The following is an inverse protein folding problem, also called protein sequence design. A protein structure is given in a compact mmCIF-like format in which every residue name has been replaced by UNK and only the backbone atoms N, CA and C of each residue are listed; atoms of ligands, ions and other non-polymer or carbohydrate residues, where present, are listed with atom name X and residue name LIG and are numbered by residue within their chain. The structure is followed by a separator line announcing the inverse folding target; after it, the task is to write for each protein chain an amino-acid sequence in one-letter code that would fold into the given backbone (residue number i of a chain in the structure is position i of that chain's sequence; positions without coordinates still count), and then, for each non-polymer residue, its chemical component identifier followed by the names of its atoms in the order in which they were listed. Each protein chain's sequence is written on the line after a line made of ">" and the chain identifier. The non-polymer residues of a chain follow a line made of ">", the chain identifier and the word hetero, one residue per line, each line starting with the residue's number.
data_IF_143136821713
#
_entry.id   IF_143136821713
#
_cell.length_a   1.000
_cell.length_b   1.000
_cell.length_c   1.000
_cell.angle_alpha   90.00
_cell.angle_beta   90.00
_cell.angle_gamma   90.00
#
_symmetry.space_group_name_H-M   'P 1'
#
loop_
_entity.id
_entity.type
_entity.pdbx_description
1 polymer ?
#
# COMPACT_ATOMS: atom_id res chain seq x y z
N UNK A 1 -0.16 9.96 -13.77
CA UNK A 1 -1.81 9.95 -13.55
C UNK A 1 -1.57 11.71 -12.30
N UNK A 2 -2.30 12.81 -12.79
CA UNK A 2 -2.17 13.84 -11.51
C UNK A 2 -3.05 13.21 -10.49
N UNK A 3 -2.54 13.83 -9.53
CA UNK A 3 -3.17 13.78 -8.03
C UNK A 3 -5.41 13.86 -8.18
N UNK A 4 -5.25 14.74 -9.11
CA UNK A 4 -6.69 14.64 -9.48
C UNK A 4 -7.24 13.52 -9.80
N UNK A 5 -6.56 12.74 -11.00
CA UNK A 5 -7.15 11.73 -11.62
C UNK A 5 -7.03 10.59 -10.85
N UNK A 6 -6.01 10.16 -9.56
CA UNK A 6 -6.30 9.51 -9.26
C UNK A 6 -7.29 9.27 -7.66
N UNK A 7 -7.50 10.37 -7.51
CA UNK A 7 -8.60 11.04 -6.57
C UNK A 7 -9.70 10.33 -6.83
N UNK A 8 -10.14 10.74 -8.40
CA UNK A 8 -10.74 10.36 -9.47
C UNK A 8 -11.56 8.93 -9.43
N UNK A 9 -10.40 8.34 -9.82
CA UNK A 9 -10.60 6.84 -9.71
C UNK A 9 -10.38 6.12 -8.41
N UNK A 10 -9.83 6.32 -7.11
CA UNK A 10 -10.29 6.06 -5.88
C UNK A 10 -11.93 5.95 -5.54
N UNK A 11 -12.65 7.50 -6.19
CA UNK A 11 -13.88 7.45 -5.65
C UNK A 11 -14.72 6.91 -6.29
N UNK A 12 -14.26 6.28 -7.46
CA UNK A 12 -14.79 5.38 -8.71
C UNK A 12 -14.40 3.88 -7.58
N UNK A 13 -13.58 3.35 -7.74
CA UNK A 13 -13.72 2.42 -7.16
C UNK A 13 -14.35 2.19 -5.24
N UNK A 14 -14.34 2.88 -4.63
CA UNK A 14 -15.23 3.49 -3.45
C UNK A 14 -16.61 3.34 -4.17
N UNK A 15 -17.26 3.02 -4.75
CA UNK A 15 -18.67 2.56 -5.22
C UNK A 15 -18.99 1.13 -5.34
N UNK A 16 -17.95 0.30 -5.39
CA UNK A 16 -17.72 -1.18 -5.80
C UNK A 16 -17.40 -2.13 -4.51
N UNK A 17 -17.17 -3.02 -5.36
CA UNK A 17 -16.33 -4.08 -4.00
C UNK A 17 -14.76 -3.56 -3.00
N UNK A 18 -14.64 -2.38 -3.46
CA UNK A 18 -13.50 -1.79 -2.57
C UNK A 18 -14.16 -0.68 -1.69
N UNK A 19 -15.32 -0.35 -2.00
CA UNK A 19 -15.82 0.21 -0.88
C UNK A 19 -15.31 0.24 0.71
N UNK A 20 -14.53 1.14 1.18
CA UNK A 20 -14.06 1.38 2.16
C UNK A 20 -13.45 2.52 2.87
N UNK A 21 -13.64 2.54 4.49
CA UNK A 21 -13.00 3.81 4.68
C UNK A 21 -11.28 4.33 4.43
N UNK A 22 -10.47 3.07 4.12
CA UNK A 22 -9.34 3.25 3.93
C UNK A 22 -9.42 3.91 1.95
N UNK A 23 -10.09 3.52 1.35
CA UNK A 23 -10.39 3.99 0.10
C UNK A 23 -11.04 5.17 -0.18
N UNK A 24 -11.53 5.77 0.88
CA UNK A 24 -12.52 6.54 0.80
C UNK A 24 -10.93 8.08 1.17
N UNK A 25 -10.53 7.79 1.86
CA UNK A 25 -9.77 8.93 2.57
C UNK A 25 -8.80 8.86 1.90
N UNK A 26 -8.22 7.96 0.74
CA UNK A 26 -7.28 7.98 -0.11
C UNK A 26 -7.49 8.55 -0.66
N UNK A 27 -8.85 9.11 -1.66
CA UNK A 27 -9.31 9.71 -2.32
C UNK A 27 -9.32 11.03 -1.99
N UNK A 28 -9.76 11.37 -1.02
CA UNK A 28 -9.80 12.61 -0.22
C UNK A 28 -8.54 13.32 -0.24
N UNK A 29 -7.51 12.66 0.50
CA UNK A 29 -6.01 12.88 0.95
C UNK A 29 -5.46 13.08 -0.69
N UNK A 30 -5.52 12.48 -1.63
CA UNK A 30 -4.97 12.92 -3.11
C UNK A 30 -5.72 13.91 -4.10
N UNK A 31 -6.80 14.86 -3.39
CA UNK A 31 -7.25 16.03 -4.04
C UNK A 31 -6.76 16.78 -3.26
N UNK A 32 -5.96 16.64 -1.89
CA UNK A 32 -6.07 17.69 -0.95
C UNK A 32 -5.29 18.84 -0.90
N UNK A 33 -5.56 20.08 -1.36
CA UNK A 33 -4.20 21.50 -1.47
C UNK A 33 -4.43 22.08 -0.55
N UNK A 34 -3.24 22.56 0.10
CA UNK A 34 -2.92 23.86 0.89
C UNK A 34 -2.63 25.04 -0.29
N UNK A 35 -2.05 25.66 0.38
CA UNK A 35 -1.47 27.19 -0.14
C UNK A 35 -0.75 26.97 -1.63
N UNK A 36 0.53 26.09 -1.11
CA UNK A 36 1.24 25.72 -1.86
C UNK A 36 1.09 24.30 -3.03
N UNK A 37 -0.40 24.17 -3.13
CA UNK A 37 -0.66 23.22 -3.73
C UNK A 37 -1.29 21.81 -3.34
N UNK A 38 -1.14 20.67 -4.04
CA UNK A 38 -1.46 19.10 -3.69
C UNK A 38 -0.51 19.19 -2.23
N UNK A 39 -1.09 18.39 -1.17
CA UNK A 39 0.01 18.42 -0.12
C UNK A 39 0.69 16.69 -0.32
N UNK A 40 -0.27 15.94 -0.77
CA UNK A 40 0.82 14.87 -0.53
C UNK A 40 2.06 14.15 -0.83
N UNK A 41 2.48 15.05 -2.10
CA UNK A 41 3.60 15.02 -2.61
C UNK A 41 4.68 15.36 -2.03
N UNK A 42 4.42 16.91 -0.80
CA UNK A 42 4.97 17.32 -0.20
C UNK A 42 5.31 16.30 1.77
N UNK A 43 4.58 15.39 1.41
CA UNK A 43 4.78 14.83 2.71
C UNK A 43 6.32 14.11 2.97
N UNK A 44 7.01 13.71 3.31
CA UNK A 44 8.45 13.19 3.83
C UNK A 44 7.91 11.53 3.86
N UNK A 45 8.21 11.03 2.82
CA UNK A 45 8.11 9.59 2.59
C UNK A 45 8.57 8.50 3.48
N UNK A 46 8.52 8.73 4.82
CA UNK A 46 8.96 7.79 5.90
C UNK A 46 8.07 7.43 6.82
N UNK A 47 7.50 5.99 6.89
CA UNK A 47 6.01 5.76 7.46
C UNK A 47 6.88 5.77 9.08
N UNK A 48 6.16 6.40 10.18
CA UNK A 48 5.88 5.53 11.60
C UNK A 48 5.37 4.49 11.99
N UNK A 49 5.46 3.72 13.22
CA UNK A 49 4.82 3.04 13.47
C UNK A 49 4.72 2.61 15.07
N UNK A 50 3.71 2.32 15.32
CA UNK A 50 3.63 2.18 17.01
C UNK A 50 3.49 0.75 17.31
N UNK A 51 4.32 -0.21 16.72
CA UNK A 51 4.17 -1.47 17.35
C UNK A 51 3.24 -2.87 16.73
N UNK A 52 2.08 -2.08 16.98
CA UNK A 52 1.25 -3.02 16.66
C UNK A 52 1.02 -4.12 15.03
N UNK A 53 1.26 -3.49 14.47
CA UNK A 53 1.76 -4.41 13.55
C UNK A 53 2.68 -5.10 13.20
N UNK A 54 3.77 -4.93 13.68
CA UNK A 54 5.12 -6.01 14.39
C UNK A 54 4.89 -6.79 14.94
N UNK A 55 3.84 -6.97 15.89
CA UNK A 55 3.37 -7.67 17.09
C UNK A 55 2.45 -8.97 16.25
N UNK A 56 1.80 -8.73 15.45
CA UNK A 56 0.84 -9.34 14.33
C UNK A 56 2.00 -9.90 13.61
N UNK A 57 2.87 -9.66 13.41
CA UNK A 57 4.43 -10.32 11.78
C UNK A 57 5.16 -11.24 13.22
N UNK A 58 5.25 -10.69 14.33
CA UNK A 58 5.69 -12.02 15.11
C UNK A 58 5.02 -13.19 15.66
N UNK A 59 3.84 -12.93 16.11
CA UNK A 59 2.61 -14.12 16.45
C UNK A 59 2.64 -14.56 15.25
N UNK A 60 2.70 -13.84 14.35
CA UNK A 60 2.66 -15.06 13.10
C UNK A 60 3.64 -16.05 12.91
N UNK A 61 4.95 -15.82 13.47
CA UNK A 61 6.38 -16.49 13.14
C UNK A 61 6.35 -17.13 14.88
N UNK A 62 5.70 -16.84 15.68
CA UNK A 62 5.25 -17.69 16.88
C UNK A 62 4.60 -19.22 16.77
N UNK A 63 3.38 -18.45 15.93
CA UNK A 63 2.17 -19.47 16.07
C UNK A 63 2.37 -20.55 14.34
N UNK A 64 3.58 -20.24 13.32
CA UNK A 64 4.16 -20.99 12.37
C UNK A 64 3.33 -20.57 11.31
N UNK A 65 2.10 -19.21 11.50
CA UNK A 65 1.48 -19.06 10.53
C UNK A 65 1.88 -17.99 9.61
N UNK A 66 1.39 -18.42 7.99
CA UNK A 66 1.84 -17.77 6.83
C UNK A 66 1.08 -16.08 6.63
N UNK A 67 1.66 -15.73 7.48
CA UNK A 67 1.05 -14.34 7.74
C UNK A 67 2.05 -13.16 6.70
N UNK A 68 2.23 -13.04 5.24
CA UNK A 68 3.09 -12.91 4.39
C UNK A 68 2.71 -11.23 4.26
N UNK A 69 1.71 -11.08 3.78
CA UNK A 69 1.33 -9.63 3.71
C UNK A 69 1.19 -8.57 4.68
N UNK A 70 0.82 -8.79 5.71
CA UNK A 70 0.84 -7.80 6.94
C UNK A 70 2.76 -8.14 7.34
N UNK A 71 3.32 -9.02 7.08
CA UNK A 71 5.03 -8.91 7.01
C UNK A 71 5.44 -8.35 6.11
N UNK A 72 5.33 -7.80 5.20
CA UNK A 72 5.68 -7.31 3.67
C UNK A 72 5.39 -5.77 4.31
N UNK A 73 4.26 -5.58 4.65
CA UNK A 73 3.76 -4.20 5.34
C UNK A 73 4.37 -3.48 6.43
N UNK A 74 4.75 -4.27 6.87
CA UNK A 74 5.95 -3.76 8.19
C UNK A 74 6.61 -3.73 7.71
N UNK A 75 7.94 -4.29 6.70
CA UNK A 75 8.91 -4.08 6.11
C UNK A 75 9.11 -3.42 5.24
N UNK A 76 7.97 -2.87 4.48
CA UNK A 76 8.12 -1.84 3.88
C UNK A 76 8.03 -0.64 4.24
N UNK A 77 7.42 -0.04 5.37
CA UNK A 77 7.50 0.77 6.71
C UNK A 77 9.22 0.72 7.07
N UNK A 78 9.87 -0.47 7.55
CA UNK A 78 11.23 -0.06 7.60
C UNK A 78 11.76 0.23 6.91
N UNK A 79 11.32 0.05 5.51
CA UNK A 79 12.67 0.36 4.14
C UNK A 79 12.23 1.88 4.00
N UNK A 80 10.77 2.32 4.38
CA UNK A 80 10.75 3.70 4.04
C UNK A 80 11.53 4.78 5.06
N UNK A 81 11.69 4.44 6.59
CA UNK A 81 12.48 4.88 7.09
C UNK A 81 14.05 4.78 7.03
N UNK A 82 14.43 4.57 5.94
CA UNK A 82 15.63 3.88 5.65
C UNK A 82 16.13 5.31 4.42
N UNK A 83 15.36 6.46 4.92
CA UNK A 83 15.24 7.45 3.61
C UNK A 83 17.06 7.99 2.99
N UNK A 84 17.65 8.25 3.90
CA UNK A 84 19.13 8.63 3.50
C UNK A 84 19.74 7.43 2.56
N UNK A 85 19.69 6.68 3.09
CA UNK A 85 19.98 5.42 2.38
C UNK A 85 19.43 4.87 1.46
N UNK A 86 18.49 5.14 0.95
CA UNK A 86 17.57 5.19 -0.31
C UNK A 86 18.04 6.35 -1.18
N UNK A 87 17.82 7.37 -0.93
CA UNK A 87 18.62 9.02 -1.55
C UNK A 87 20.00 8.39 -2.16
N UNK A 88 21.34 8.06 -1.56
CA UNK A 88 22.40 7.27 -1.35
C UNK A 88 22.11 6.28 -2.75
N UNK A 89 21.85 5.38 -2.50
CA UNK A 89 21.34 4.04 -3.22
C UNK A 89 20.34 4.50 -4.39
N UNK A 90 19.86 5.14 -4.77
CA UNK A 90 19.33 5.99 -6.02
C UNK A 90 20.01 6.78 -6.78
N UNK A 91 21.42 7.14 -6.41
CA UNK A 91 22.60 7.85 -7.41
C UNK A 91 23.51 6.55 -7.47
N UNK A 92 23.25 5.30 -7.41
CA UNK A 92 24.16 4.63 -7.78
C UNK A 92 24.00 3.51 -8.03
N UNK A 93 22.29 2.90 -7.89
CA UNK A 93 21.61 1.67 -8.92
C UNK A 93 20.55 2.41 -9.66
N UNK A 94 20.85 1.55 -11.09
CA UNK A 94 20.21 2.23 -12.28
C UNK A 94 18.55 1.21 -12.13
N UNK A 95 17.57 1.80 -12.55
CA UNK A 95 16.07 1.27 -12.38
C UNK A 95 16.34 0.73 -14.10
N UNK A 96 15.11 -0.03 -14.86
CA UNK A 96 14.81 0.02 -16.14
C UNK A 96 14.33 1.37 -16.75
N UNK A 97 15.11 1.91 -17.86
CA UNK A 97 14.53 2.95 -18.28
C UNK A 97 12.85 3.48 -17.79
N UNK A 98 12.39 5.07 -17.66
CA UNK A 98 11.57 5.37 -17.24
C UNK A 98 10.36 5.18 -18.47
N UNK A 99 10.27 4.94 -19.82
CA UNK A 99 9.51 4.61 -20.63
C UNK A 99 9.43 3.04 -21.22
N UNK A 100 9.85 2.49 -20.47
CA UNK A 100 10.68 0.82 -20.46
C UNK A 100 8.90 0.45 -20.25
N UNK A 101 8.13 0.76 -19.71
CA UNK A 101 6.40 0.21 -19.90
C UNK A 101 5.82 1.18 -20.76
N UNK A 102 5.51 0.63 -21.34
CA UNK A 102 3.79 1.29 -22.54
C UNK A 102 2.80 0.64 -21.98
N UNK A 103 1.75 1.59 -21.21
CA UNK A 103 0.24 1.13 -20.89
C UNK A 103 -0.57 1.65 -21.89
N UNK A 104 -0.80 0.78 -23.21
CA UNK A 104 -1.63 0.62 -24.22
C UNK A 104 -3.03 0.60 -24.21
N UNK A 105 -3.50 0.51 -23.02
CA UNK A 105 -4.90 1.08 -22.69
C UNK A 105 -4.85 1.19 -21.35
N UNK A 106 -4.99 2.57 -20.93
CA UNK A 106 -4.94 2.56 -19.71
C UNK A 106 -6.68 2.35 -18.41
N UNK A 107 -7.33 1.84 -19.23
CA UNK A 107 -8.65 1.61 -18.74
C UNK A 107 -8.40 0.23 -18.54
N UNK A 108 -8.42 -0.39 -19.07
CA UNK A 108 -8.01 -1.91 -18.89
C UNK A 108 -6.68 -1.86 -18.00
N UNK A 109 -6.02 -1.54 -18.32
CA UNK A 109 -4.68 -1.61 -16.77
C UNK A 109 -5.26 -1.11 -15.69
N UNK A 110 -5.75 -0.14 -15.68
CA UNK A 110 -7.01 0.68 -14.10
C UNK A 110 -7.77 -0.62 -13.58
N UNK A 111 -8.26 -1.02 -14.28
CA UNK A 111 -9.27 -2.21 -13.91
C UNK A 111 -8.73 -3.73 -13.60
N UNK A 112 -7.46 -3.80 -14.44
CA UNK A 112 -6.60 -4.95 -13.50
C UNK A 112 -6.04 -4.63 -12.25
N UNK A 113 -5.00 -3.28 -11.96
CA UNK A 113 -4.69 -2.72 -10.80
C UNK A 113 -5.90 -2.99 -9.50
N UNK A 114 -7.56 -2.67 -9.79
CA UNK A 114 -8.58 -2.60 -9.26
C UNK A 114 -8.75 -3.88 -9.01
N UNK A 115 -8.49 -5.07 -9.23
CA UNK A 115 -9.04 -6.56 -8.83
C UNK A 115 -7.81 -7.27 -8.27
N UNK A 116 -6.26 -6.53 -8.70
CA UNK A 116 -5.06 -7.29 -7.93
C UNK A 116 -5.18 -6.38 -6.75
N UNK A 117 -5.79 -5.31 -6.41
CA UNK A 117 -5.97 -5.00 -5.20
C UNK A 117 -6.87 -5.55 -4.33
N UNK A 118 -7.78 -5.68 -4.91
CA UNK A 118 -8.99 -6.68 -4.01
C UNK A 118 -8.61 -7.66 -4.08
N UNK A 119 -7.70 -8.53 -4.79
CA UNK A 119 -7.42 -10.18 -4.62
C UNK A 119 -6.43 -10.08 -3.13
N UNK A 120 -5.21 -9.12 -3.32
CA UNK A 120 -4.47 -8.88 -2.47
C UNK A 120 -5.31 -8.56 -0.66
N UNK A 121 -6.32 -7.68 -0.61
CA UNK A 121 -7.10 -7.51 0.07
C UNK A 121 -7.58 -8.94 0.85
N UNK A 122 -8.52 -9.76 -0.03
CA UNK A 122 -8.72 -10.86 0.06
C UNK A 122 -7.64 -12.01 0.66
N UNK A 123 -6.18 -12.19 0.15
CA UNK A 123 -5.37 -13.08 0.65
C UNK A 123 -5.22 -12.28 1.93
N UNK A 124 -4.96 -10.97 1.86
CA UNK A 124 -4.47 -10.81 3.59
C UNK A 124 -5.43 -10.72 4.46
N UNK A 125 -6.51 -10.64 4.10
CA UNK A 125 -7.59 -10.70 5.53
C UNK A 125 -7.63 -12.27 6.14
N UNK A 126 -7.64 -13.77 4.83
CA UNK A 126 -7.69 -14.71 4.84
C UNK A 126 -6.15 -15.25 5.97
N UNK A 127 -5.16 -15.09 5.41
CA UNK A 127 -4.41 -15.28 6.10
C UNK A 127 -4.79 -14.33 7.80
N UNK A 128 -4.75 -13.21 7.95
CA UNK A 128 -5.45 -12.67 9.43
C UNK A 128 -6.11 -13.67 10.33
N UNK A 129 -7.30 -14.02 9.23
CA UNK A 129 -8.38 -14.84 10.11
C UNK A 129 -7.60 -16.29 10.19
N UNK A 130 -6.59 -16.68 9.51
CA UNK A 130 -5.79 -18.09 9.61
C UNK A 130 -5.21 -17.90 11.17
N UNK A 131 -4.69 -16.64 11.26
CA UNK A 131 -3.77 -16.73 12.55
C UNK A 131 -4.54 -16.92 13.89
N UNK A 132 -5.74 -15.88 13.57
CA UNK A 132 -6.89 -15.98 14.70
C UNK A 132 -7.14 -17.10 14.85
N UNK A 133 -7.32 -17.77 13.74
CA UNK A 133 -7.63 -19.42 13.97
C UNK A 133 -6.48 -20.23 14.52
N UNK A 134 -5.96 -20.12 14.08
CA UNK A 134 -4.54 -21.10 15.23
C UNK A 134 -4.44 -20.37 16.31
N UNK A 135 -4.75 -19.06 16.73
CA UNK A 135 -4.18 -19.00 17.97
C UNK A 135 -5.41 -19.07 18.72
N UNK A 136 -6.66 -19.27 18.52
CA UNK A 136 -7.59 -19.81 19.38
C UNK A 136 -7.78 -21.11 19.69
N UNK A 137 -6.82 -22.26 19.33
CA UNK A 137 -6.83 -23.41 19.44
C UNK A 137 -6.13 -23.57 20.77
N UNK A 138 -4.92 -22.20 21.19
CA UNK A 138 -4.07 -22.32 22.56
C UNK A 138 -4.75 -21.83 23.66
#
# INVERSE_FOLDING_TARGET
>A
MSPQEMSEQFRKWNTGELDSFLIEITSDILKYKDNEGYLLERIRDSAGQKGTGKWTAVSALQYGMPVTLIGEAVFSRYLSALKDERVKASKHLAGPPADSVKVADKQAFLSHIKHALYCAKIVSYAQGFMLMREAAKE
#
